data_IF_024401063101
#
_entry.id   IF_024401063101
#
_cell.length_a   1.000
_cell.length_b   1.000
_cell.length_c   1.000
_cell.angle_alpha   90.00
_cell.angle_beta   90.00
_cell.angle_gamma   90.00
#
_symmetry.space_group_name_H-M   'P 1'
#
loop_
_entity.id
_entity.type
_entity.pdbx_description
1 polymer ?
#
# COMPACT_ATOMS: atom_id res chain seq x y z
N UNK A 1 -20.60 -15.72 -36.14
CA UNK A 1 -20.33 -15.87 -34.90
C UNK A 1 -18.79 -15.67 -34.91
N UNK A 2 -17.94 -14.40 -34.69
CA UNK A 2 -16.36 -13.97 -34.42
C UNK A 2 -16.06 -13.83 -33.50
N UNK A 3 -15.04 -14.74 -32.63
CA UNK A 3 -14.63 -14.29 -31.17
C UNK A 3 -14.24 -12.64 -31.24
N UNK A 4 -14.86 -11.97 -29.65
CA UNK A 4 -14.77 -11.01 -29.17
C UNK A 4 -12.87 -11.16 -28.60
N UNK A 5 -12.36 -10.39 -29.19
CA UNK A 5 -10.73 -10.44 -28.14
C UNK A 5 -11.12 -9.64 -26.69
N UNK A 6 -10.68 -10.78 -25.55
CA UNK A 6 -10.64 -10.42 -24.46
C UNK A 6 -9.21 -9.81 -24.03
N UNK A 7 -9.33 -8.37 -24.07
CA UNK A 7 -8.16 -7.50 -23.46
C UNK A 7 -8.36 -7.76 -21.94
N UNK A 8 -6.78 -8.81 -21.38
CA UNK A 8 -7.24 -8.82 -20.18
C UNK A 8 -6.36 -7.41 -19.26
N UNK A 9 -6.19 -6.79 -17.98
CA UNK A 9 -6.14 -6.11 -17.43
C UNK A 9 -4.45 -5.97 -17.53
N UNK A 10 -4.16 -4.87 -18.41
CA UNK A 10 -2.51 -4.40 -18.47
C UNK A 10 -1.93 -4.16 -16.98
N UNK A 11 -1.05 -5.07 -16.82
CA UNK A 11 -0.13 -5.04 -15.44
C UNK A 11 0.52 -3.34 -15.13
N UNK A 12 -0.23 -2.27 -13.90
CA UNK A 12 -0.17 -1.46 -14.44
C UNK A 12 1.44 -1.33 -14.08
N UNK A 13 2.45 -0.73 -14.69
CA UNK A 13 3.57 -0.55 -14.43
C UNK A 13 4.05 0.38 -13.37
N UNK A 14 4.97 0.45 -12.33
CA UNK A 14 5.37 1.04 -10.95
C UNK A 14 5.31 2.54 -11.56
N UNK A 15 4.65 3.11 -11.23
CA UNK A 15 4.60 4.80 -11.47
C UNK A 15 6.06 5.31 -10.94
N UNK A 16 6.59 6.20 -11.25
CA UNK A 16 7.99 6.88 -10.97
C UNK A 16 7.60 7.60 -9.63
N UNK A 17 8.77 7.06 -8.77
CA UNK A 17 8.26 7.94 -7.08
C UNK A 17 8.46 9.61 -7.53
N UNK A 18 7.65 9.96 -7.34
CA UNK A 18 7.10 11.40 -6.53
C UNK A 18 7.62 12.14 -5.49
N UNK A 19 7.87 13.61 -5.28
CA UNK A 19 8.24 14.42 -3.98
C UNK A 19 7.49 15.17 -4.16
N UNK A 20 6.75 15.66 -3.77
CA UNK A 20 5.70 16.69 -3.61
C UNK A 20 6.38 18.00 -2.76
N UNK A 21 6.48 18.96 -3.47
CA UNK A 21 6.86 20.25 -2.88
C UNK A 21 6.06 20.97 -1.82
N UNK A 22 6.38 21.64 -0.78
CA UNK A 22 5.83 22.24 0.78
C UNK A 22 4.41 22.93 0.14
N UNK A 23 4.34 23.64 -0.79
CA UNK A 23 3.19 24.49 -1.46
C UNK A 23 2.25 23.75 -2.55
N UNK A 24 2.33 22.44 -2.57
CA UNK A 24 1.53 21.64 -3.55
C UNK A 24 1.77 22.04 -4.99
N UNK A 25 2.18 23.28 -5.45
CA UNK A 25 2.47 23.95 -6.44
C UNK A 25 3.62 23.35 -7.23
N UNK A 26 4.74 22.02 -6.68
CA UNK A 26 5.74 21.96 -7.15
C UNK A 26 5.66 19.81 -7.05
N UNK A 27 6.02 19.28 -8.08
CA UNK A 27 6.13 18.33 -7.69
C UNK A 27 7.41 17.50 -8.82
N UNK A 28 8.68 16.52 -8.04
CA UNK A 28 10.04 16.43 -9.02
C UNK A 28 9.88 14.87 -8.52
N UNK A 29 9.83 14.38 -9.92
CA UNK A 29 9.86 12.70 -10.56
C UNK A 29 11.22 12.30 -10.78
N UNK A 30 11.78 10.96 -9.91
CA UNK A 30 12.92 10.56 -9.84
C UNK A 30 12.75 9.97 -11.73
N UNK A 31 14.34 10.16 -12.03
CA UNK A 31 14.41 10.00 -13.45
C UNK A 31 13.90 8.46 -13.87
N UNK A 32 12.58 8.59 -14.76
CA UNK A 32 12.49 7.32 -15.41
C UNK A 32 13.30 6.40 -16.06
N UNK A 33 13.47 5.38 -15.95
CA UNK A 33 14.38 4.33 -15.92
C UNK A 33 14.49 3.98 -17.04
N UNK A 34 15.06 3.44 -18.01
CA UNK A 34 15.79 3.21 -19.28
C UNK A 34 14.24 1.83 -19.74
N UNK A 35 13.63 1.56 -21.67
CA UNK A 35 12.81 0.63 -21.76
C UNK A 35 13.32 -0.06 -22.71
N UNK A 36 13.12 -0.91 -23.05
CA UNK A 36 12.99 -1.74 -24.10
C UNK A 36 11.56 -1.37 -24.67
N UNK A 37 11.60 -1.13 -26.01
CA UNK A 37 10.52 -0.56 -26.67
C UNK A 37 10.62 -1.43 -28.24
N UNK A 38 9.08 -2.28 -28.24
CA UNK A 38 9.17 -2.51 -29.91
C UNK A 38 8.64 -1.84 -30.74
N UNK A 39 9.13 -2.29 -32.19
CA UNK A 39 8.73 -1.33 -33.59
C UNK A 39 6.95 -1.19 -33.44
N UNK A 40 6.69 -0.13 -33.25
CA UNK A 40 5.03 0.18 -33.45
C UNK A 40 4.57 0.13 -32.15
N UNK A 41 5.45 -0.12 -31.09
CA UNK A 41 4.25 0.15 -29.21
C UNK A 41 4.16 1.65 -29.20
N UNK A 42 2.88 2.01 -28.54
CA UNK A 42 2.85 3.44 -28.32
C UNK A 42 4.18 3.77 -27.08
N UNK A 43 4.24 5.25 -27.02
CA UNK A 43 4.78 5.23 -25.67
C UNK A 43 4.17 5.26 -24.24
N UNK A 44 2.98 6.04 -25.23
CA UNK A 44 1.83 6.10 -24.19
C UNK A 44 0.51 5.06 -23.84
N UNK A 45 0.21 4.78 -22.82
CA UNK A 45 -1.20 3.52 -22.53
C UNK A 45 -2.33 4.52 -22.28
N UNK A 46 -2.02 5.51 -21.43
CA UNK A 46 -3.48 6.28 -21.25
C UNK A 46 -4.19 7.27 -22.44
N UNK A 47 -5.63 7.19 -22.92
CA UNK A 47 -6.02 8.47 -23.74
C UNK A 47 -5.34 9.37 -23.88
N UNK A 48 -5.26 10.28 -22.74
CA UNK A 48 -4.72 11.51 -22.40
C UNK A 48 -3.49 11.64 -22.56
N UNK A 49 -2.49 10.55 -22.34
CA UNK A 49 -1.34 10.66 -22.03
C UNK A 49 -0.95 11.00 -24.03
N UNK A 50 -1.80 10.03 -24.87
CA UNK A 50 -1.72 9.95 -26.26
C UNK A 50 -1.92 11.80 -26.55
N UNK A 51 -2.95 11.98 -26.32
CA UNK A 51 -3.42 13.31 -26.95
C UNK A 51 -2.35 13.92 -26.23
N UNK A 52 -1.80 14.34 -24.72
CA UNK A 52 -0.26 15.13 -24.37
C UNK A 52 0.69 14.89 -25.79
N UNK A 53 1.00 13.39 -26.19
CA UNK A 53 1.88 13.25 -26.99
C UNK A 53 1.45 13.81 -28.42
N UNK A 54 0.81 13.73 -28.99
CA UNK A 54 0.45 14.13 -30.25
C UNK A 54 0.06 15.75 -30.31
N UNK A 55 0.14 16.41 -29.25
CA UNK A 55 -0.22 17.78 -28.94
C UNK A 55 1.58 18.15 -29.45
N UNK A 56 2.89 17.44 -29.44
CA UNK A 56 3.92 17.66 -29.50
C UNK A 56 4.34 17.55 -30.82
N UNK A 57 3.70 16.18 -31.59
CA UNK A 57 3.61 15.69 -32.70
C UNK A 57 3.84 16.13 -33.46
N UNK A 58 2.16 17.16 -33.52
CA UNK A 58 1.85 17.73 -34.45
C UNK A 58 2.11 19.44 -34.28
N UNK A 59 2.90 19.47 -33.80
CA UNK A 59 4.21 21.06 -33.13
C UNK A 59 5.21 20.92 -34.34
N UNK A 60 5.69 19.56 -34.28
CA UNK A 60 6.90 18.75 -35.58
C UNK A 60 6.63 18.52 -36.37
N UNK A 61 6.61 18.72 -37.81
CA UNK A 61 6.66 18.01 -38.75
C UNK A 61 8.19 16.86 -39.07
N UNK A 62 8.69 17.05 -38.06
CA UNK A 62 10.13 16.62 -38.27
C UNK A 62 10.49 15.14 -37.50
N UNK A 63 9.84 13.95 -38.50
CA UNK A 63 9.68 12.65 -37.73
C UNK A 63 11.02 11.62 -37.41
N UNK A 64 11.76 12.65 -38.84
CA UNK A 64 13.33 11.94 -37.73
C UNK A 64 13.42 12.07 -36.54
N UNK A 65 13.31 13.52 -35.73
CA UNK A 65 13.67 14.43 -35.41
C UNK A 65 13.12 13.86 -33.88
N UNK A 66 11.66 13.33 -33.92
CA UNK A 66 10.60 13.04 -33.13
C UNK A 66 11.18 11.54 -32.75
N UNK A 67 11.47 10.93 -33.88
CA UNK A 67 12.43 9.44 -33.63
C UNK A 67 13.36 9.62 -32.49
N UNK A 68 14.32 10.60 -32.62
CA UNK A 68 15.72 10.23 -32.11
C UNK A 68 14.91 10.97 -30.26
N UNK A 69 14.23 11.71 -30.16
CA UNK A 69 13.71 12.31 -29.05
C UNK A 69 13.24 10.81 -28.10
N UNK A 70 12.60 10.08 -28.88
CA UNK A 70 11.32 8.77 -28.58
C UNK A 70 12.78 8.33 -28.23
N UNK A 71 13.75 7.83 -28.61
CA UNK A 71 15.01 7.18 -28.53
C UNK A 71 15.48 7.33 -27.01
N UNK A 72 15.84 8.91 -27.05
CA UNK A 72 16.24 9.43 -25.57
C UNK A 72 15.66 9.12 -24.90
N UNK A 73 14.37 9.34 -24.54
CA UNK A 73 13.26 9.37 -23.37
C UNK A 73 13.46 7.44 -23.38
N UNK A 74 13.54 6.74 -24.50
CA UNK A 74 13.74 4.90 -24.07
C UNK A 74 14.92 4.83 -23.57
N UNK A 75 15.72 5.51 -23.66
CA UNK A 75 17.68 5.16 -22.95
C UNK A 75 18.12 6.02 -22.03
N UNK A 76 16.93 6.53 -21.33
CA UNK A 76 16.61 6.97 -19.51
C UNK A 76 17.64 8.66 -19.83
N UNK A 77 17.88 9.14 -21.18
CA UNK A 77 18.78 10.10 -20.72
C UNK A 77 17.83 11.04 -20.35
N UNK A 78 16.68 10.96 -19.74
CA UNK A 78 15.92 12.81 -19.42
C UNK A 78 16.31 12.04 -17.85
N UNK A 79 16.73 13.36 -16.76
CA UNK A 79 16.91 13.14 -15.60
C UNK A 79 15.61 13.52 -14.38
N UNK A 80 15.61 13.84 -13.44
CA UNK A 80 14.80 13.92 -12.65
C UNK A 80 13.76 15.18 -13.74
N UNK A 81 12.28 15.02 -13.10
CA UNK A 81 11.91 15.98 -13.99
C UNK A 81 10.65 16.79 -13.11
N UNK A 82 10.94 18.20 -13.17
CA UNK A 82 10.03 18.88 -12.13
C UNK A 82 9.06 19.44 -12.74
N UNK A 83 7.67 19.19 -12.22
CA UNK A 83 6.50 20.05 -12.71
C UNK A 83 6.18 21.23 -11.96
N UNK A 84 5.82 22.64 -12.63
CA UNK A 84 4.99 23.24 -11.62
C UNK A 84 3.68 24.07 -12.70
N UNK A 85 3.05 24.80 -12.27
CA UNK A 85 1.99 25.37 -12.82
C UNK A 85 2.78 26.55 -14.41
N UNK A 86 2.30 25.47 -15.03
CA UNK A 86 2.31 25.78 -16.58
C UNK A 86 3.63 25.56 -16.98
N UNK A 87 4.62 24.92 -16.37
CA UNK A 87 5.82 24.33 -16.54
C UNK A 87 6.87 23.37 -16.33
N UNK A 88 6.62 22.58 -17.36
CA UNK A 88 7.72 21.04 -17.09
C UNK A 88 9.43 20.99 -17.27
N UNK A 89 10.22 21.00 -16.80
CA UNK A 89 11.71 20.85 -16.64
C UNK A 89 12.42 19.65 -16.69
N UNK A 90 13.58 18.97 -17.16
CA UNK A 90 14.42 18.23 -16.84
C UNK A 90 16.10 18.66 -17.16
N UNK A 91 16.76 18.32 -17.12
CA UNK A 91 18.10 17.95 -17.84
C UNK A 91 17.89 16.29 -18.48
N UNK A 92 19.06 16.79 -20.01
CA UNK A 92 18.84 15.37 -20.97
C UNK A 92 19.77 15.69 -21.49
N UNK A 93 20.47 14.49 -20.94
CA UNK A 93 21.68 14.11 -21.40
C UNK A 93 22.32 13.47 -22.73
N UNK A 94 23.07 14.36 -23.52
CA UNK A 94 23.26 14.30 -24.81
C UNK A 94 24.64 13.88 -25.60
N UNK A 95 25.17 14.59 -26.28
CA UNK A 95 27.21 14.47 -26.84
C UNK A 95 28.10 15.25 -26.13
N UNK A 96 27.46 16.40 -25.03
CA UNK A 96 27.61 17.11 -24.59
C UNK A 96 27.85 16.62 -23.22
N UNK A 97 29.38 16.44 -22.02
CA UNK A 97 29.05 16.32 -20.81
C UNK A 97 28.30 16.98 -19.79
N UNK A 98 28.30 18.23 -20.48
CA UNK A 98 26.95 19.12 -19.54
C UNK A 98 25.89 18.55 -20.12
N UNK A 99 24.79 18.24 -19.38
CA UNK A 99 23.23 18.33 -19.96
C UNK A 99 22.84 18.94 -20.15
N UNK A 100 21.64 18.98 -21.28
CA UNK A 100 21.32 20.28 -21.78
C UNK A 100 19.94 20.23 -20.82
N UNK A 101 19.13 21.69 -20.84
CA UNK A 101 17.97 21.94 -19.55
C UNK A 101 17.07 22.60 -21.12
N UNK A 102 16.17 21.06 -20.67
CA UNK A 102 15.18 21.19 -21.61
C UNK A 102 14.06 21.63 -20.61
N UNK A 103 13.00 22.35 -21.28
CA UNK A 103 11.85 22.95 -20.70
C UNK A 103 10.74 23.24 -22.07
N UNK A 104 9.61 22.91 -21.10
CA UNK A 104 7.91 22.79 -22.04
C UNK A 104 7.04 23.49 -20.88
N UNK A 105 6.30 24.77 -22.06
CA UNK A 105 5.28 25.51 -20.80
C UNK A 105 4.38 25.09 -21.49
N UNK A 106 2.87 25.30 -20.91
CA UNK A 106 2.06 25.45 -20.80
C UNK A 106 0.94 26.18 -20.68
N UNK A 107 -0.12 26.67 -21.24
CA UNK A 107 -0.65 27.78 -20.40
C UNK A 107 -1.37 26.96 -19.62
N UNK A 108 -1.35 27.55 -18.35
CA UNK A 108 -2.33 27.52 -16.96
C UNK A 108 -3.98 28.11 -17.42
N UNK A 109 -4.67 27.58 -16.81
CA UNK A 109 -6.21 27.99 -16.83
C UNK A 109 -6.21 29.29 -15.68
N UNK A 110 -7.17 29.95 -16.63
CA UNK A 110 -7.91 31.23 -15.45
C UNK A 110 -8.97 30.93 -14.72
N UNK A 111 -8.64 31.58 -13.27
CA UNK A 111 -9.82 31.27 -12.29
C UNK A 111 -10.96 30.87 -13.20
N UNK A 112 -11.77 31.52 -13.71
CA UNK A 112 -12.92 30.87 -14.76
C UNK A 112 -12.72 29.52 -15.26
N UNK A 113 -11.69 29.34 -16.06
CA UNK A 113 -11.82 27.79 -16.34
C UNK A 113 -11.65 26.96 -15.34
N UNK A 114 -10.73 27.52 -14.30
CA UNK A 114 -10.71 26.47 -13.35
C UNK A 114 -11.99 26.04 -12.84
N UNK A 115 -13.01 27.28 -12.25
CA UNK A 115 -14.58 27.15 -12.03
C UNK A 115 -15.59 26.18 -12.59
N UNK A 116 -15.29 26.20 -14.24
CA UNK A 116 -15.66 25.62 -14.81
C UNK A 116 -15.53 23.95 -15.06
N UNK A 117 -14.01 23.65 -14.90
CA UNK A 117 -13.81 22.59 -14.63
C UNK A 117 -13.85 22.31 -13.96
N UNK A 118 -14.34 22.87 -12.09
CA UNK A 118 -14.28 22.02 -11.15
C UNK A 118 -16.15 21.76 -10.83
N UNK A 119 -16.83 22.60 -11.64
CA UNK A 119 -18.54 22.87 -11.66
C UNK A 119 -18.57 21.12 -12.52
N UNK A 120 -18.16 20.96 -13.83
CA UNK A 120 -18.26 19.58 -14.45
C UNK A 120 -17.61 18.73 -14.20
N UNK A 121 -16.77 18.66 -12.98
CA UNK A 121 -16.10 17.22 -11.83
C UNK A 121 -17.40 16.93 -11.07
N UNK A 122 -17.62 17.98 -10.73
CA UNK A 122 -18.79 17.98 -9.30
C UNK A 122 -20.31 17.50 -9.35
N UNK A 123 -20.74 17.95 -11.23
CA UNK A 123 -21.57 17.76 -11.59
C UNK A 123 -22.14 16.17 -11.75
N UNK A 124 -21.09 15.37 -12.14
CA UNK A 124 -21.15 14.22 -12.00
C UNK A 124 -19.68 13.10 -10.64
N UNK A 125 -20.85 12.15 -10.07
CA UNK A 125 -19.88 11.50 -9.23
C UNK A 125 -18.83 11.22 -9.68
N UNK A 126 -19.45 10.57 -10.85
CA UNK A 126 -18.44 9.66 -11.24
C UNK A 126 -16.88 10.05 -12.08
N UNK A 127 -17.07 11.28 -12.04
CA UNK A 127 -15.96 11.99 -12.96
C UNK A 127 -15.09 12.17 -11.78
N UNK A 128 -15.32 12.70 -9.86
CA UNK A 128 -14.16 12.40 -8.96
C UNK A 128 -13.54 11.55 -8.58
N UNK A 129 -14.59 9.97 -8.52
CA UNK A 129 -14.58 8.64 -8.51
C UNK A 129 -13.08 8.35 -9.23
N UNK A 130 -13.04 8.70 -10.56
CA UNK A 130 -12.50 8.53 -11.68
C UNK A 130 -10.98 9.25 -11.37
N UNK A 131 -10.79 10.11 -11.48
CA UNK A 131 -9.73 10.94 -10.82
C UNK A 131 -9.41 10.84 -9.27
N UNK A 132 -9.65 10.36 -8.35
CA UNK A 132 -9.04 9.53 -7.45
C UNK A 132 -8.65 8.50 -7.51
N UNK A 133 -9.47 7.15 -8.28
CA UNK A 133 -8.39 6.42 -9.27
C UNK A 133 -7.25 6.88 -10.26
N UNK A 134 -6.89 7.77 -10.34
CA UNK A 134 -6.29 8.48 -11.39
C UNK A 134 -6.07 8.29 -12.49
N UNK A 135 -7.52 8.30 -12.88
CA UNK A 135 -8.08 7.98 -14.53
C UNK A 135 -8.90 8.98 -14.89
N UNK A 136 -7.99 9.55 -16.51
CA UNK A 136 -8.99 10.86 -16.70
C UNK A 136 -10.40 10.51 -17.60
N UNK A 137 -11.69 10.75 -17.17
CA UNK A 137 -12.85 10.22 -17.82
C UNK A 137 -12.63 10.96 -19.28
N UNK A 138 -13.37 10.49 -20.25
CA UNK A 138 -13.74 10.94 -21.63
C UNK A 138 -14.48 12.01 -21.56
N UNK A 139 -15.82 12.10 -20.68
CA UNK A 139 -16.67 12.59 -20.74
C UNK A 139 -16.37 13.82 -19.76
N UNK A 140 -15.34 13.81 -19.27
CA UNK A 140 -14.85 15.11 -18.27
C UNK A 140 -14.24 16.08 -19.13
N UNK A 141 -13.46 15.67 -20.56
CA UNK A 141 -12.72 16.33 -20.84
C UNK A 141 -14.01 16.97 -22.10
N UNK A 142 -14.60 16.16 -22.66
CA UNK A 142 -15.92 16.38 -23.02
C UNK A 142 -16.73 17.25 -22.73
N UNK A 143 -17.10 17.04 -21.71
CA UNK A 143 -18.31 18.26 -21.31
C UNK A 143 -17.42 19.61 -20.49
N UNK A 144 -15.90 19.48 -19.81
CA UNK A 144 -15.20 20.84 -20.30
C UNK A 144 -14.87 21.39 -21.47
N UNK A 145 -14.36 20.52 -22.40
CA UNK A 145 -14.80 21.01 -23.66
C UNK A 145 -15.92 21.97 -24.29
N UNK A 146 -16.84 21.30 -24.19
CA UNK A 146 -17.94 22.08 -24.30
C UNK A 146 -18.12 23.28 -23.76
N UNK A 147 -17.72 23.35 -22.15
CA UNK A 147 -17.43 25.07 -21.51
C UNK A 147 -16.47 25.90 -21.88
N UNK A 148 -15.85 25.48 -23.44
CA UNK A 148 -14.62 26.37 -23.88
C UNK A 148 -13.62 26.48 -22.14
N UNK A 149 -13.28 24.85 -22.29
CA UNK A 149 -11.87 24.68 -21.28
C UNK A 149 -11.29 23.20 -21.78
N UNK A 150 -10.38 23.61 -22.46
CA UNK A 150 -9.92 22.66 -23.45
C UNK A 150 -8.75 22.16 -22.33
N UNK A 151 -9.29 20.72 -21.74
CA UNK A 151 -8.14 20.02 -20.57
C UNK A 151 -7.00 19.74 -20.97
N UNK A 152 -7.14 18.97 -22.14
CA UNK A 152 -5.74 18.57 -23.10
C UNK A 152 -5.07 19.72 -23.87
N UNK A 153 -3.92 19.83 -23.48
CA UNK A 153 -3.06 20.87 -24.66
C UNK A 153 -3.72 20.60 -26.05
N UNK A 154 -3.57 21.41 -27.31
CA UNK A 154 -3.28 21.29 -28.45
C UNK A 154 -1.75 21.74 -28.88
N UNK A 155 -1.26 21.80 -30.06
CA UNK A 155 -0.22 22.22 -30.21
C UNK A 155 0.18 23.78 -30.48
N UNK A 156 -0.82 24.54 -30.43
CA UNK A 156 -0.84 25.82 -30.31
C UNK A 156 -0.47 25.85 -27.93
N UNK A 157 -0.58 24.98 -27.72
CA UNK A 157 -0.84 25.25 -26.32
C UNK A 157 0.63 25.05 -25.82
N UNK A 158 1.40 24.30 -26.26
CA UNK A 158 3.04 24.02 -25.89
C UNK A 158 4.16 24.60 -26.39
N UNK A 159 4.84 25.08 -25.73
CA UNK A 159 6.17 26.40 -25.75
C UNK A 159 7.16 25.31 -25.39
N UNK A 160 8.25 24.79 -26.23
CA UNK A 160 9.25 24.03 -26.29
C UNK A 160 10.51 25.11 -26.14
N UNK A 161 11.14 25.09 -25.16
CA UNK A 161 12.47 25.84 -25.00
C UNK A 161 13.92 24.99 -24.53
N UNK A 162 15.28 25.31 -25.33
CA UNK A 162 16.19 23.89 -24.71
C UNK A 162 17.08 24.59 -25.16
N UNK A 163 18.19 24.76 -23.99
CA UNK A 163 19.74 25.25 -24.12
C UNK A 163 20.68 24.33 -25.05
N UNK A 164 19.86 23.39 -25.88
CA UNK A 164 20.81 22.81 -27.08
C UNK A 164 20.90 23.80 -28.22
N UNK A 165 21.78 23.57 -28.98
CA UNK A 165 22.36 24.83 -30.50
C UNK A 165 21.44 24.29 -31.41
N UNK A 166 20.10 23.25 -31.21
CA UNK A 166 19.66 22.59 -32.16
C UNK A 166 18.21 24.06 -32.11
N UNK A 167 17.80 25.01 -33.61
CA UNK A 167 17.06 25.34 -33.47
C UNK A 167 15.74 24.93 -33.96
N UNK A 168 15.56 23.45 -34.49
CA UNK A 168 14.19 23.09 -34.51
C UNK A 168 13.34 23.16 -33.29
N UNK A 169 12.07 23.46 -33.93
CA UNK A 169 10.80 23.61 -32.74
C UNK A 169 10.17 22.13 -32.55
N UNK A 170 10.15 20.90 -31.64
CA UNK A 170 10.63 20.80 -30.52
C UNK A 170 11.99 20.14 -31.22
N UNK A 171 13.17 20.33 -30.42
CA UNK A 171 14.52 19.84 -30.58
C UNK A 171 14.36 18.11 -29.70
N UNK A 172 15.11 17.12 -29.96
CA UNK A 172 15.20 15.84 -29.27
C UNK A 172 15.17 15.66 -28.38
N UNK A 173 15.55 16.90 -27.52
CA UNK A 173 15.65 16.90 -25.94
C UNK A 173 14.48 17.13 -25.30
N UNK A 174 13.50 18.00 -25.79
CA UNK A 174 12.74 18.53 -25.11
C UNK A 174 11.34 17.68 -26.09
N UNK A 175 11.69 16.98 -27.07
CA UNK A 175 10.89 15.59 -27.65
C UNK A 175 11.12 14.70 -26.58
N UNK A 176 12.27 14.28 -26.13
CA UNK A 176 12.33 13.21 -24.93
C UNK A 176 11.61 13.72 -23.51
N UNK A 177 11.68 14.99 -23.30
CA UNK A 177 11.19 14.99 -21.87
C UNK A 177 9.65 15.12 -22.16
N UNK A 178 9.07 15.47 -23.24
CA UNK A 178 7.93 15.60 -23.97
C UNK A 178 6.90 13.97 -23.62
N UNK A 179 8.07 13.45 -24.43
CA UNK A 179 7.81 11.92 -24.22
C UNK A 179 7.15 11.32 -22.55
N UNK A 180 8.53 11.09 -21.86
CA UNK A 180 8.75 10.95 -20.31
C UNK A 180 7.65 11.57 -19.51
N UNK A 181 7.54 13.23 -20.05
CA UNK A 181 5.92 13.36 -19.35
C UNK A 181 4.80 12.91 -19.84
N UNK A 182 4.59 12.04 -20.76
CA UNK A 182 3.42 11.47 -21.37
C UNK A 182 3.48 10.34 -20.46
N UNK A 183 4.31 9.65 -19.69
CA UNK A 183 4.39 8.68 -19.06
C UNK A 183 4.47 8.71 -17.57
N UNK A 184 4.22 9.84 -16.97
CA UNK A 184 3.86 10.71 -15.90
C UNK A 184 2.49 10.71 -15.85
N UNK A 185 2.17 11.32 -16.71
CA UNK A 185 0.75 11.48 -17.39
C UNK A 185 0.19 10.34 -17.20
N UNK A 186 0.20 9.20 -17.87
CA UNK A 186 -0.51 7.49 -17.70
C UNK A 186 -0.71 6.95 -16.22
N UNK A 187 0.65 7.92 -15.41
CA UNK A 187 0.28 7.06 -14.49
C UNK A 187 -0.43 8.03 -13.27
N UNK A 188 -0.37 9.30 -13.22
CA UNK A 188 -1.69 10.41 -12.54
C UNK A 188 -1.31 11.42 -13.26
N UNK A 189 -3.04 11.31 -13.27
CA UNK A 189 -3.78 12.97 -14.62
C UNK A 189 -3.34 14.03 -13.68
N UNK A 190 -3.27 13.84 -11.98
CA UNK A 190 -2.72 15.33 -11.66
C UNK A 190 -1.66 16.22 -11.67
N UNK A 191 -0.81 15.68 -12.62
CA UNK A 191 0.61 16.03 -13.38
C UNK A 191 0.09 16.71 -14.40
N UNK A 192 -1.16 16.85 -15.13
CA UNK A 192 -1.72 17.70 -15.92
C UNK A 192 -2.73 18.79 -15.51
N UNK A 193 -3.21 18.48 -14.64
CA UNK A 193 -3.69 19.72 -13.01
C UNK A 193 -3.26 20.41 -12.88
N UNK A 194 -1.98 19.76 -12.33
CA UNK A 194 -0.70 20.98 -12.01
C UNK A 194 -0.14 21.66 -13.51
N UNK A 195 -0.12 20.92 -14.25
CA UNK A 195 0.69 21.78 -15.22
C UNK A 195 -0.56 22.93 -15.45
N UNK A 196 -2.06 22.85 -15.50
CA UNK A 196 -2.90 23.73 -15.60
C UNK A 196 -2.77 25.21 -14.84
N UNK A 197 -2.16 24.45 -13.54
CA UNK A 197 -2.50 25.73 -12.73
C UNK A 197 -2.94 25.26 -10.74
N UNK A 198 -3.03 24.43 -10.73
CA UNK A 198 -4.12 24.01 -9.38
C UNK A 198 -2.85 22.30 -8.81
N UNK A 199 -2.83 22.79 -7.38
CA UNK A 199 -2.08 21.77 -6.82
C UNK A 199 -3.17 20.18 -6.35
N UNK A 200 -2.55 18.88 -6.08
CA UNK A 200 -3.94 18.25 -6.12
C UNK A 200 -4.46 18.51 -4.67
N UNK A 201 -4.04 18.73 -3.52
CA UNK A 201 -4.56 19.04 -2.29
C UNK A 201 -5.63 19.63 -2.31
N UNK A 202 -5.23 21.08 -3.18
CA UNK A 202 -6.62 22.16 -2.91
C UNK A 202 -7.36 21.49 -4.15
N UNK A 203 -7.22 21.23 -5.03
CA UNK A 203 -7.88 20.57 -5.79
C UNK A 203 -8.98 19.77 -5.16
N UNK A 204 -8.78 18.88 -4.60
CA UNK A 204 -9.54 17.82 -3.61
C UNK A 204 -9.95 18.47 -2.79
N UNK A 205 -9.76 19.40 -2.19
CA UNK A 205 -10.32 20.25 -0.85
C UNK A 205 -11.89 21.10 -1.49
N UNK A 206 -11.46 21.48 -3.15
CA UNK A 206 -12.20 22.53 -3.32
C UNK A 206 -13.55 21.34 -3.97
N UNK A 207 -12.94 20.41 -4.64
CA UNK A 207 -14.58 19.77 -4.88
C UNK A 207 -14.87 18.73 -4.32
N UNK A 208 -13.94 18.35 -3.01
CA UNK A 208 -14.68 17.91 -1.82
C UNK A 208 -15.76 19.11 -1.14
N UNK A 209 -15.78 19.85 -1.28
CA UNK A 209 -16.85 21.58 -0.52
C UNK A 209 -17.53 21.31 -1.49
N UNK A 210 -17.50 21.64 -2.76
CA UNK A 210 -18.91 21.58 -4.06
C UNK A 210 -19.54 20.20 -4.27
N UNK A 211 -18.82 19.12 -3.79
CA UNK A 211 -19.80 17.93 -3.53
C UNK A 211 -20.52 17.88 -2.62
N UNK A 212 -20.39 18.31 -0.98
CA UNK A 212 -20.91 18.92 -0.29
C UNK A 212 -22.09 18.93 -0.63
N UNK A 213 -21.89 20.46 -0.94
CA UNK A 213 -23.02 21.32 -1.61
C UNK A 213 -23.98 21.03 -2.30
N UNK A 214 -23.11 20.08 -3.60
CA UNK A 214 -24.45 19.72 -4.34
C UNK A 214 -25.53 18.66 -3.84
N UNK A 215 -24.44 17.69 -3.09
CA UNK A 215 -25.19 16.71 -2.22
C UNK A 215 -26.63 17.58 -1.24
N UNK A 216 -25.89 18.25 -0.75
CA UNK A 216 -27.01 19.44 0.43
C UNK A 216 -28.07 19.97 -0.50
N UNK A 217 -27.98 20.29 -1.84
CA UNK A 217 -28.72 20.40 -2.84
C UNK A 217 -29.87 19.48 -3.37
N UNK A 218 -29.23 18.78 -3.41
CA UNK A 218 -30.21 17.30 -4.64
C UNK A 218 -31.00 16.31 -3.62
N UNK A 219 -30.25 16.57 -2.10
CA UNK A 219 -31.56 16.26 -0.93
C UNK A 219 -32.47 16.87 -1.22
N UNK A 220 -33.67 15.90 -1.24
CA UNK A 220 -35.19 16.39 -1.48
C UNK A 220 -35.27 17.05 -0.41
N UNK A 221 -36.00 18.60 0.12
CA UNK A 221 -36.33 19.01 0.92
C UNK A 221 -37.52 17.79 1.44
N UNK A 222 -37.43 17.54 2.74
CA UNK A 222 -38.09 16.35 3.06
C UNK A 222 -39.50 17.16 3.64
N UNK A 223 -40.39 16.08 3.07
CA UNK A 223 -42.09 16.55 3.32
C UNK A 223 -42.24 17.25 4.95
N UNK A 224 -42.44 18.24 4.38
CA UNK A 224 -42.28 18.85 6.21
C UNK A 224 -43.60 18.30 7.43
N UNK A 225 -43.43 17.43 7.48
CA UNK A 225 -43.79 16.78 8.42
C UNK A 225 -43.96 17.70 9.85
N UNK A 226 -44.78 17.83 10.78
CA UNK A 226 -44.68 18.17 12.06
C UNK A 226 -43.45 17.79 12.76
N UNK A 227 -42.61 19.29 12.64
CA UNK A 227 -41.17 18.45 13.83
C UNK A 227 -41.61 19.15 14.20
N UNK A 228 -40.66 18.55 15.67
CA UNK A 228 -40.21 19.22 17.09
C UNK A 228 -38.76 19.03 16.87
N UNK A 229 -37.97 20.50 17.13
CA UNK A 229 -36.17 19.95 17.12
C UNK A 229 -35.78 18.85 18.38
N UNK A 230 -35.37 17.82 17.71
CA UNK A 230 -34.46 16.63 18.91
C UNK A 230 -33.81 17.09 20.36
N UNK A 231 -33.63 17.99 20.39
CA UNK A 231 -33.43 18.84 21.88
C UNK A 231 -34.65 19.09 22.41
N UNK A 232 -35.80 19.50 22.19
CA UNK A 232 -36.84 19.93 22.49
C UNK A 232 -37.99 18.70 22.59
N UNK A 233 -37.40 17.34 22.03
CA UNK A 233 -38.38 16.22 22.07
C UNK A 233 -37.47 15.68 23.10
N UNK A 234 -36.29 15.79 23.37
CA UNK A 234 -35.86 15.25 24.39
C UNK A 234 -35.68 15.72 25.57
N UNK A 235 -35.89 17.45 25.64
CA UNK A 235 -35.73 17.99 27.10
C UNK A 235 -36.73 17.55 28.13
N UNK A 236 -37.89 17.26 27.89
CA UNK A 236 -38.80 17.14 29.00
C UNK A 236 -39.31 15.62 29.45
N UNK A 237 -38.23 14.88 28.74
CA UNK A 237 -38.49 13.37 28.64
C UNK A 237 -37.57 12.74 30.11
N UNK A 238 -38.66 12.79 30.99
CA UNK A 238 -37.70 11.62 32.34
C UNK A 238 -37.43 10.24 31.57
N UNK A 239 -36.02 10.40 32.03
CA UNK A 239 -34.79 9.66 31.30
C UNK A 239 -35.44 8.95 32.54
N UNK A 240 -35.26 7.49 32.44
CA UNK A 240 -35.36 6.79 33.92
C UNK A 240 -34.15 6.29 33.85
N UNK A 241 -33.62 5.91 35.35
CA UNK A 241 -32.27 5.58 35.26
C UNK A 241 -31.62 4.20 34.20
N UNK A 242 -30.66 3.94 33.76
CA UNK A 242 -30.22 3.07 33.16
C UNK A 242 -30.15 1.86 33.39
N UNK A 243 -31.04 1.20 32.48
CA UNK A 243 -30.84 -0.04 32.93
C UNK A 243 -29.14 -0.57 33.47
N UNK A 244 -29.68 -1.97 34.10
CA UNK A 244 -28.35 -2.44 34.78
C UNK A 244 -27.72 -2.73 33.53
N UNK A 245 -26.43 -2.76 33.06
CA UNK A 245 -25.15 -3.36 32.24
C UNK A 245 -25.69 -4.65 32.17
N UNK A 246 -25.72 -4.84 30.93
CA UNK A 246 -26.09 -6.67 30.28
C UNK A 246 -24.92 -7.35 30.72
N UNK A 247 -25.07 -8.50 31.40
CA UNK A 247 -23.97 -9.44 31.63
C UNK A 247 -22.76 -9.36 30.78
N UNK A 248 -21.73 -9.71 31.17
CA UNK A 248 -20.77 -10.04 30.10
C UNK A 248 -21.27 -11.52 29.52
N UNK A 249 -21.37 -11.65 28.28
CA UNK A 249 -21.21 -12.95 27.60
C UNK A 249 -19.94 -14.35 28.13
N UNK A 250 -20.19 -15.36 28.10
CA UNK A 250 -19.38 -16.06 28.36
C UNK A 250 -18.18 -16.52 27.38
N UNK A 251 -19.33 -16.10 26.11
CA UNK A 251 -17.28 -16.47 24.97
C UNK A 251 -17.71 -15.09 24.09
N UNK A 252 -16.54 -14.93 23.46
CA UNK A 252 -17.00 -13.58 22.29
C UNK A 252 -18.11 -13.82 21.24
N UNK A 253 -18.80 -12.78 20.77
CA UNK A 253 -19.89 -13.13 19.50
C UNK A 253 -18.98 -13.90 18.61
N UNK A 254 -20.04 -14.33 17.49
CA UNK A 254 -19.89 -14.73 16.58
C UNK A 254 -20.25 -13.96 15.42
N UNK A 255 -19.71 -13.42 14.20
CA UNK A 255 -20.02 -13.11 13.27
C UNK A 255 -21.68 -13.12 12.20
N UNK A 256 -22.60 -12.44 11.61
CA UNK A 256 -23.25 -13.04 10.52
C UNK A 256 -22.26 -13.51 9.60
N UNK A 257 -22.77 -14.51 8.71
CA UNK A 257 -22.07 -14.81 7.66
C UNK A 257 -22.56 -13.84 6.47
N UNK A 258 -21.10 -13.10 5.90
CA UNK A 258 -21.38 -12.58 4.66
C UNK A 258 -21.76 -13.01 3.36
N UNK A 259 -22.44 -12.33 2.46
CA UNK A 259 -22.77 -12.84 1.28
C UNK A 259 -21.72 -12.41 0.40
N UNK A 260 -21.19 -13.32 -0.52
CA UNK A 260 -20.46 -13.04 -1.36
C UNK A 260 -21.22 -11.87 -2.70
N UNK A 261 -20.55 -10.56 -2.73
CA UNK A 261 -21.42 -9.39 -3.67
C UNK A 261 -20.31 -9.57 -4.86
N UNK A 262 -20.52 -8.80 -6.36
CA UNK A 262 -19.42 -8.43 -7.09
C UNK A 262 -18.55 -6.90 -6.77
N UNK A 263 -17.77 -6.84 -6.62
CA UNK A 263 -16.68 -5.48 -6.46
C UNK A 263 -16.75 -5.56 -4.61
N UNK A 264 -17.21 -6.32 -3.88
CA UNK A 264 -17.32 -6.29 -2.41
C UNK A 264 -16.05 -7.00 -1.87
N UNK A 265 -15.43 -6.71 -0.84
CA UNK A 265 -14.33 -7.75 -0.21
C UNK A 265 -14.27 -9.19 0.25
N UNK A 266 -13.59 -9.48 -0.04
CA UNK A 266 -13.89 -11.29 -0.06
C UNK A 266 -13.98 -11.12 1.29
N UNK A 267 -15.81 -12.38 1.53
CA UNK A 267 -16.01 -12.77 2.72
C UNK A 267 -15.49 -13.13 3.76
N UNK A 268 -14.92 -14.15 3.70
CA UNK A 268 -14.00 -14.77 4.51
C UNK A 268 -12.68 -13.81 5.24
N UNK A 269 -12.47 -12.87 4.36
CA UNK A 269 -11.51 -11.34 5.51
C UNK A 269 -12.08 -10.76 5.87
N UNK A 270 -13.61 -10.87 5.49
CA UNK A 270 -14.59 -10.05 6.28
C UNK A 270 -14.97 -10.76 7.65
N UNK A 271 -15.51 -11.70 7.62
CA UNK A 271 -15.44 -12.92 8.86
C UNK A 271 -14.75 -12.80 9.96
N UNK A 272 -12.68 -12.94 9.13
CA UNK A 272 -12.12 -13.04 9.63
C UNK A 272 -11.98 -11.83 11.11
N UNK A 273 -11.88 -10.37 10.18
CA UNK A 273 -11.76 -9.23 10.75
C UNK A 273 -12.93 -9.20 12.02
N UNK A 274 -13.75 -9.55 11.62
CA UNK A 274 -15.07 -9.30 13.14
C UNK A 274 -15.25 -10.36 13.80
N UNK A 275 -14.28 -11.68 13.48
CA UNK A 275 -14.65 -12.62 14.55
C UNK A 275 -13.26 -11.86 15.70
N UNK A 276 -12.05 -10.90 15.29
CA UNK A 276 -11.10 -10.62 15.54
C UNK A 276 -11.61 -9.79 16.51
N UNK A 277 -12.35 -8.96 15.68
CA UNK A 277 -13.20 -7.53 16.75
C UNK A 277 -14.16 -7.87 17.42
N UNK A 278 -14.45 -9.49 17.54
CA UNK A 278 -15.62 -9.50 18.32
C UNK A 278 -14.54 -10.72 19.69
N UNK A 279 -13.45 -11.03 19.13
CA UNK A 279 -12.73 -11.78 20.59
C UNK A 279 -11.89 -10.20 21.14
N UNK A 280 -11.36 -9.51 20.51
CA UNK A 280 -10.94 -8.02 21.51
C UNK A 280 -11.95 -7.42 22.30
N UNK A 281 -13.49 -7.28 21.93
CA UNK A 281 -13.96 -6.37 22.36
C UNK A 281 -14.83 -7.84 24.00
N UNK A 282 -14.72 -8.74 23.81
CA UNK A 282 -14.68 -9.28 24.61
C UNK A 282 -13.57 -9.61 25.29
N UNK A 283 -12.25 -10.07 25.51
CA UNK A 283 -11.56 -9.34 26.24
C UNK A 283 -11.31 -8.08 27.08
N UNK A 284 -11.70 -6.95 26.42
CA UNK A 284 -12.18 -5.70 26.96
C UNK A 284 -12.98 -5.81 28.36
N UNK A 285 -13.97 -6.29 27.23
CA UNK A 285 -15.55 -6.26 28.83
C UNK A 285 -14.81 -7.22 29.55
N UNK A 286 -14.18 -8.42 29.75
CA UNK A 286 -13.47 -8.90 30.58
C UNK A 286 -12.23 -8.73 31.35
N UNK A 287 -11.34 -8.07 31.31
CA UNK A 287 -10.41 -7.63 31.50
C UNK A 287 -9.93 -6.27 31.92
N UNK A 288 -10.61 -5.59 31.37
CA UNK A 288 -10.28 -4.37 31.06
C UNK A 288 -9.34 -4.10 30.23
N UNK A 289 -8.57 -4.85 29.60
CA UNK A 289 -7.36 -4.70 28.84
C UNK A 289 -7.54 -4.71 27.48
N UNK A 290 -7.16 -3.98 26.77
CA UNK A 290 -6.40 -4.45 25.20
C UNK A 290 -5.90 -4.99 24.98
N UNK A 291 -5.95 -6.64 24.52
CA UNK A 291 -5.22 -7.28 23.95
C UNK A 291 -3.72 -6.60 22.81
N UNK A 292 -4.85 -6.08 22.27
CA UNK A 292 -4.09 -5.32 20.76
C UNK A 292 -3.25 -4.04 21.40
N UNK A 293 -3.06 -3.41 22.55
CA UNK A 293 -2.67 -2.31 22.57
C UNK A 293 -1.01 -2.45 23.04
N UNK A 294 -0.42 -1.12 21.90
CA UNK A 294 0.46 -1.63 21.57
C UNK A 294 1.54 -2.48 21.09
N UNK A 295 0.57 -3.21 20.25
CA UNK A 295 1.44 -4.11 19.36
C UNK A 295 1.73 -3.01 18.40
N UNK A 296 2.84 -3.38 17.37
CA UNK A 296 3.23 -2.23 16.24
C UNK A 296 2.22 -2.71 15.40
N UNK A 297 2.71 -2.17 13.58
CA UNK A 297 1.75 -2.90 12.41
C UNK A 297 2.32 -4.51 12.21
N UNK A 298 3.57 -4.34 12.62
CA UNK A 298 4.16 -5.40 11.86
C UNK A 298 3.39 -7.26 13.05
N UNK A 299 3.59 -6.36 14.20
CA UNK A 299 3.12 -7.60 14.99
C UNK A 299 2.05 -8.00 15.09
N UNK A 300 1.12 -6.92 14.85
CA UNK A 300 -0.34 -7.32 14.72
C UNK A 300 -0.59 -7.71 13.23
N UNK A 301 -0.03 -7.72 12.15
CA UNK A 301 -0.45 -8.13 10.98
C UNK A 301 0.51 -9.72 10.72
N UNK A 302 1.32 -9.91 11.93
CA UNK A 302 1.52 -10.87 12.23
C UNK A 302 0.24 -11.96 13.36
N UNK A 303 -0.01 -11.18 13.85
CA UNK A 303 -1.05 -11.99 14.91
C UNK A 303 -2.37 -12.50 13.97
N UNK A 304 -2.57 -11.31 12.80
CA UNK A 304 -3.90 -11.60 12.39
C UNK A 304 -3.32 -13.27 11.34
N UNK A 305 -2.25 -13.16 10.91
CA UNK A 305 -2.14 -14.26 9.63
C UNK A 305 -1.93 -15.40 11.03
N UNK A 306 -1.17 -15.65 11.73
CA UNK A 306 -1.12 -16.54 12.91
C UNK A 306 -2.65 -17.18 13.29
N UNK A 307 -3.91 -16.07 12.98
CA UNK A 307 -5.34 -17.06 13.73
C UNK A 307 -5.94 -17.18 12.46
N UNK A 308 -4.95 -17.83 11.54
CA UNK A 308 -5.73 -18.73 10.29
C UNK A 308 -5.31 -20.16 10.48
N UNK A 309 -5.81 -21.35 10.97
CA UNK A 309 -5.38 -22.55 10.55
C UNK A 309 -4.50 -23.26 9.93
N UNK A 310 -4.87 -22.51 8.73
CA UNK A 310 -4.69 -23.01 7.43
C UNK A 310 -3.50 -22.15 6.27
N UNK A 311 -2.63 -21.62 7.43
CA UNK A 311 -2.03 -20.38 7.06
C UNK A 311 -1.11 -21.05 5.71
N UNK A 312 -1.29 -20.36 4.41
CA UNK A 312 -0.38 -20.79 3.21
C UNK A 312 -1.12 -21.61 2.23
N UNK A 313 -2.00 -22.56 3.15
CA UNK A 313 -2.73 -23.95 2.33
C UNK A 313 -3.68 -23.69 1.13
N UNK A 314 -4.29 -22.49 1.07
CA UNK A 314 -5.69 -21.99 0.76
C UNK A 314 -5.25 -20.95 -0.73
N UNK A 315 -6.06 -20.43 -1.35
CA UNK A 315 -5.43 -19.34 -2.49
C UNK A 315 -6.24 -18.24 -1.66
N UNK A 316 -6.96 -18.48 -1.10
CA UNK A 316 -7.15 -16.87 0.10
C UNK A 316 -6.09 -16.60 1.33
N UNK A 317 -5.46 -17.74 2.00
CA UNK A 317 -4.66 -17.76 2.87
C UNK A 317 -3.25 -16.76 2.17
N UNK A 318 -2.94 -17.55 0.51
CA UNK A 318 -1.59 -17.17 0.29
C UNK A 318 -2.07 -15.52 -0.42
N UNK A 319 -2.76 -15.30 -0.38
CA UNK A 319 -3.53 -13.67 -0.64
C UNK A 319 -3.13 -13.13 0.25
N UNK A 320 -4.33 -13.37 1.77
CA UNK A 320 -3.75 -12.41 3.03
C UNK A 320 -2.44 -12.41 2.95
N UNK A 321 -1.44 -13.58 3.26
CA UNK A 321 -0.18 -13.54 3.61
C UNK A 321 0.46 -12.49 2.45
N UNK A 322 0.25 -12.50 1.29
CA UNK A 322 0.92 -11.48 -0.13
C UNK A 322 0.36 -10.24 0.09
N UNK A 323 -1.01 -9.50 1.26
CA UNK A 323 -1.09 -8.47 1.23
C UNK A 323 -0.43 -7.69 2.65
N UNK A 324 -0.53 -8.20 3.66
CA UNK A 324 0.43 -8.24 5.11
C UNK A 324 1.87 -8.06 4.73
N UNK A 325 1.93 -9.12 3.55
CA UNK A 325 3.61 -8.82 3.63
C UNK A 325 3.69 -7.55 2.81
N UNK A 326 3.25 -7.21 2.02
CA UNK A 326 3.28 -6.17 1.26
C UNK A 326 3.17 -4.99 1.92
N UNK A 327 2.04 -5.21 3.00
CA UNK A 327 1.60 -3.57 3.56
C UNK A 327 2.79 -3.53 4.53
N UNK A 328 3.92 -4.28 5.01
CA UNK A 328 4.79 -4.36 6.45
C UNK A 328 5.48 -4.54 5.55
N UNK A 329 6.36 -3.84 4.25
CA UNK A 329 7.13 -4.06 3.68
C UNK A 329 8.08 -5.28 3.72
N UNK A 330 7.86 -6.20 3.93
CA UNK A 330 8.34 -7.78 4.40
C UNK A 330 7.99 -8.80 3.57
N UNK A 331 8.73 -9.81 2.95
CA UNK A 331 8.37 -10.95 2.74
C UNK A 331 7.67 -11.99 2.94
N UNK A 332 7.16 -12.82 2.41
CA UNK A 332 5.79 -13.91 2.37
C UNK A 332 6.56 -14.89 3.46
N UNK A 333 8.09 -15.24 3.32
CA UNK A 333 8.67 -16.41 4.35
C UNK A 333 9.29 -15.60 5.48
N UNK A 334 9.42 -14.40 5.66
CA UNK A 334 9.42 -13.73 6.86
C UNK A 334 8.20 -13.07 7.53
N UNK A 335 7.21 -13.56 7.14
CA UNK A 335 5.66 -12.99 7.94
C UNK A 335 5.56 -15.07 7.88
N UNK A 336 5.85 -16.09 7.03
CA UNK A 336 5.36 -17.58 7.76
C UNK A 336 6.58 -17.61 8.74
N UNK A 337 7.58 -16.99 8.79
CA UNK A 337 8.27 -17.26 10.33
C UNK A 337 8.43 -16.74 11.31
N UNK A 338 8.04 -15.59 11.31
CA UNK A 338 6.86 -14.72 12.41
C UNK A 338 6.11 -15.64 12.89
N UNK A 339 5.68 -15.92 11.97
CA UNK A 339 3.56 -16.66 12.29
C UNK A 339 3.85 -17.94 12.77
N UNK A 340 4.99 -18.84 12.38
CA UNK A 340 5.43 -20.17 13.52
C UNK A 340 5.87 -19.48 14.67
N UNK A 341 6.86 -18.25 15.17
CA UNK A 341 7.11 -18.04 16.39
C UNK A 341 6.13 -17.31 17.38
N UNK A 342 5.36 -16.68 16.41
CA UNK A 342 3.83 -16.18 17.30
C UNK A 342 3.14 -17.35 17.61
N UNK A 343 2.90 -18.20 16.91
CA UNK A 343 2.37 -19.91 17.35
C UNK A 343 2.85 -20.28 18.20
N UNK A 344 4.58 -20.47 18.03
CA UNK A 344 5.32 -20.72 19.83
C UNK A 344 4.68 -20.38 20.90
N UNK A 345 5.03 -19.51 20.85
CA UNK A 345 4.86 -18.40 22.11
C UNK A 345 4.43 -16.91 22.23
N UNK A 346 3.61 -16.61 21.12
CA UNK A 346 2.58 -15.26 20.56
C UNK A 346 3.77 -13.72 20.77
N UNK A 347 3.35 -13.44 20.96
CA UNK A 347 4.39 -11.55 20.89
C UNK A 347 5.95 -11.99 21.63
N UNK A 348 6.40 -13.07 22.95
CA UNK A 348 7.14 -13.21 23.10
C UNK A 348 8.26 -14.06 22.23
N UNK A 349 7.42 -15.23 21.34
CA UNK A 349 7.99 -15.90 20.35
C UNK A 349 8.59 -15.18 19.45
N UNK A 350 7.50 -14.14 18.52
CA UNK A 350 8.25 -13.08 18.02
C UNK A 350 9.28 -12.78 18.21
N UNK A 351 9.44 -11.87 19.76
CA UNK A 351 10.48 -11.10 20.08
C UNK A 351 12.09 -11.82 19.58
N UNK A 352 12.01 -12.66 20.46
CA UNK A 352 12.49 -14.26 20.45
C UNK A 352 13.42 -14.43 19.25
N UNK A 353 12.76 -14.34 18.11
CA UNK A 353 12.95 -14.42 16.93
C UNK A 353 13.88 -13.49 16.34
N UNK A 354 13.25 -12.15 16.30
CA UNK A 354 13.93 -11.23 15.63
C UNK A 354 15.20 -10.56 16.47
N UNK A 355 14.87 -10.14 18.04
CA UNK A 355 15.79 -9.31 18.65
C UNK A 355 16.77 -9.95 20.26
N UNK A 356 17.76 -10.27 19.65
CA UNK A 356 18.72 -10.74 20.19
C UNK A 356 19.09 -9.89 21.67
N UNK A 357 19.06 -10.50 22.73
CA UNK A 357 18.96 -9.75 23.81
C UNK A 357 20.23 -10.33 24.94
N UNK A 358 20.70 -9.49 25.81
CA UNK A 358 21.91 -10.30 26.74
C UNK A 358 21.20 -10.52 28.28
N UNK A 359 20.47 -12.15 28.31
CA UNK A 359 20.07 -11.87 29.64
C UNK A 359 21.17 -11.69 31.11
N UNK A 360 20.25 -11.36 32.24
CA UNK A 360 21.22 -11.51 33.49
C UNK A 360 21.54 -12.10 33.87
N UNK A 361 22.26 -12.85 34.78
CA UNK A 361 22.98 -13.80 35.67
C UNK A 361 22.02 -15.08 35.67
N UNK A 362 21.90 -16.00 35.76
CA UNK A 362 20.88 -16.45 36.43
C UNK A 362 20.60 -17.93 35.49
N UNK A 363 19.10 -17.78 35.47
CA UNK A 363 18.44 -18.77 34.67
C UNK A 363 19.30 -19.01 32.71
N UNK A 364 19.87 -18.46 32.33
CA UNK A 364 20.40 -18.75 31.21
C UNK A 364 21.55 -19.42 31.12
N UNK A 365 22.50 -18.96 32.24
CA UNK A 365 23.99 -19.54 32.86
C UNK A 365 23.78 -20.88 33.36
N UNK A 366 22.79 -21.14 33.92
CA UNK A 366 22.37 -22.57 34.24
C UNK A 366 21.82 -23.60 33.26
N UNK A 367 21.22 -23.07 32.51
CA UNK A 367 21.14 -24.12 31.23
C UNK A 367 22.57 -25.10 30.46
N UNK A 368 23.26 -24.51 30.23
CA UNK A 368 24.77 -25.01 29.63
C UNK A 368 25.16 -26.66 30.62
N UNK A 369 25.33 -26.13 32.00
CA UNK A 369 25.46 -27.56 32.81
C UNK A 369 24.60 -28.26 33.14
N UNK A 370 22.94 -27.98 32.75
CA UNK A 370 22.09 -29.01 32.72
C UNK A 370 21.89 -29.47 31.68
N UNK A 371 21.85 -28.92 30.66
CA UNK A 371 22.12 -30.06 29.00
C UNK A 371 23.65 -30.78 29.22
N UNK A 372 24.56 -30.59 29.57
CA UNK A 372 25.33 -31.25 30.06
C UNK A 372 25.65 -32.79 30.51
N UNK A 373 25.02 -32.25 31.77
CA UNK A 373 24.69 -33.71 32.45
C UNK A 373 23.32 -34.35 31.91
N UNK A 374 22.76 -33.58 31.06
CA UNK A 374 21.60 -34.85 30.31
C UNK A 374 22.62 -35.03 28.54
N UNK A 375 23.84 -35.05 28.30
CA UNK A 375 24.76 -35.72 27.44
C UNK A 375 24.10 -35.49 26.52
N UNK A 376 23.95 -34.01 26.24
CA UNK A 376 23.74 -33.60 24.99
C UNK A 376 25.46 -32.68 24.35
N UNK A 377 25.01 -31.72 23.42
CA UNK A 377 26.42 -31.56 22.50
C UNK A 377 26.56 -30.28 23.02
N UNK A 378 27.99 -29.65 23.48
CA UNK A 378 28.11 -28.57 23.80
C UNK A 378 27.40 -27.55 22.94
N UNK A 379 26.74 -26.66 23.49
CA UNK A 379 26.23 -25.50 22.75
C UNK A 379 26.81 -24.08 22.84
N UNK A 380 27.23 -23.89 21.42
CA UNK A 380 27.97 -22.13 21.72
C UNK A 380 27.10 -21.28 21.53
N UNK A 381 27.27 -20.33 22.98
CA UNK A 381 26.89 -19.00 23.82
C UNK A 381 26.43 -18.12 22.66
N UNK A 382 25.89 -17.29 22.28
CA UNK A 382 26.13 -16.02 21.72
C UNK A 382 24.21 -15.06 22.71
N UNK A 383 24.80 -14.23 23.03
CA UNK A 383 23.70 -13.45 23.69
C UNK A 383 22.68 -14.64 24.15
N UNK A 384 21.02 -14.27 24.22
CA UNK A 384 20.28 -15.24 24.32
C UNK A 384 20.16 -16.54 23.91
N UNK A 385 21.05 -16.86 23.17
CA UNK A 385 21.32 -17.84 22.07
C UNK A 385 22.31 -18.95 22.87
N UNK A 386 21.51 -20.71 22.45
CA UNK A 386 23.03 -21.41 22.48
C UNK A 386 22.53 -22.20 21.21
N UNK A 387 23.70 -22.57 20.40
CA UNK A 387 23.77 -22.69 19.11
C UNK A 387 24.57 -24.12 18.80
N UNK A 388 23.91 -24.78 18.34
CA UNK A 388 25.02 -26.17 17.84
C UNK A 388 25.95 -26.09 17.31
N UNK A 389 27.20 -26.99 17.13
CA UNK A 389 28.15 -26.33 16.25
C UNK A 389 28.14 -26.52 14.96
N UNK A 390 27.03 -27.88 14.47
CA UNK A 390 26.53 -27.79 12.89
C UNK A 390 25.68 -26.59 12.33
N UNK A 391 25.20 -26.14 13.55
CA UNK A 391 24.03 -25.19 13.02
C UNK A 391 23.10 -25.64 12.94
N UNK A 392 22.68 -26.53 12.92
CA UNK A 392 21.02 -27.39 12.85
C UNK A 392 19.82 -27.19 14.38
N UNK A 393 20.46 -27.01 14.97
CA UNK A 393 19.45 -26.36 16.23
C UNK A 393 19.90 -25.30 17.24
N UNK A 394 18.58 -24.34 17.90
CA UNK A 394 19.50 -23.49 18.70
C UNK A 394 18.43 -23.33 19.65
N UNK A 395 18.69 -23.03 20.56
CA UNK A 395 17.73 -22.70 21.78
C UNK A 395 17.76 -20.84 21.74
N UNK A 396 16.34 -20.62 22.05
CA UNK A 396 16.65 -19.29 22.28
C UNK A 396 15.93 -18.89 23.59
N UNK A 397 16.58 -17.90 24.87
CA UNK A 397 16.12 -17.85 26.19
C UNK A 397 15.19 -16.11 25.61
N UNK A 398 13.84 -16.61 26.26
CA UNK A 398 12.99 -15.81 26.44
C UNK A 398 13.25 -14.35 27.63
N UNK A 399 12.15 -13.14 28.11
CA UNK A 399 11.87 -12.88 28.38
C UNK A 399 11.17 -13.06 29.47
N UNK A 400 10.56 -13.52 28.96
CA UNK A 400 9.32 -14.87 29.89
C UNK A 400 10.12 -16.01 30.80
N UNK A 401 11.11 -16.18 30.68
CA UNK A 401 12.28 -17.09 31.03
C UNK A 401 11.75 -18.72 30.69
N UNK A 402 11.63 -18.75 29.36
CA UNK A 402 11.26 -19.93 28.89
C UNK A 402 12.32 -20.23 27.91
N UNK A 403 12.61 -21.54 26.98
CA UNK A 403 13.87 -21.76 26.26
C UNK A 403 12.40 -21.90 24.90
N UNK A 404 12.87 -21.52 23.69
CA UNK A 404 12.11 -21.23 22.81
C UNK A 404 13.58 -22.24 21.59
N UNK A 405 12.57 -22.97 20.70
CA UNK A 405 13.47 -24.07 20.23
C UNK A 405 13.43 -23.49 18.45
N UNK A 406 14.47 -23.59 18.19
CA UNK A 406 14.41 -23.04 16.36
C UNK A 406 15.27 -24.60 15.66
N UNK A 407 15.11 -24.86 14.51
CA UNK A 407 15.67 -25.54 13.31
C UNK A 407 16.09 -25.07 12.24
N UNK A 408 17.26 -25.49 11.75
CA UNK A 408 17.71 -24.41 10.65
C UNK A 408 18.59 -25.69 9.76
N UNK A 409 18.82 -25.44 8.26
CA UNK A 409 19.83 -26.51 7.48
C UNK A 409 21.18 -25.87 7.69
N UNK A 410 21.64 -26.88 7.60
CA UNK A 410 23.41 -26.73 7.90
C UNK A 410 23.71 -25.56 7.13
N UNK A 411 24.26 -24.30 7.64
CA UNK A 411 25.11 -23.62 6.56
C UNK A 411 24.13 -22.25 6.32
N UNK A 412 22.84 -22.17 6.80
CA UNK A 412 21.79 -21.19 6.30
C UNK A 412 22.17 -20.80 7.45
N UNK A 413 21.68 -19.59 7.33
CA UNK A 413 21.06 -18.30 9.05
C UNK A 413 19.41 -18.16 8.90
N UNK A 414 18.79 -19.74 8.37
CA UNK A 414 17.18 -19.22 8.60
C UNK A 414 16.56 -19.92 9.38
N UNK A 415 16.77 -19.22 10.52
CA UNK A 415 15.81 -20.16 11.96
C UNK A 415 14.55 -20.43 11.96
N UNK A 416 13.79 -21.36 11.97
CA UNK A 416 12.80 -21.92 11.74
C UNK A 416 12.33 -22.44 13.52
N UNK A 417 10.95 -21.85 13.99
CA UNK A 417 10.45 -22.24 15.43
C UNK A 417 9.79 -23.84 15.26
N UNK A 418 10.50 -24.44 16.21
CA UNK A 418 9.68 -25.59 16.76
C UNK A 418 9.47 -26.04 18.36
N UNK A 419 8.49 -26.52 17.96
CA UNK A 419 7.99 -27.30 19.42
C UNK A 419 7.38 -26.39 20.35
N UNK A 420 6.71 -26.38 21.53
CA UNK A 420 6.44 -25.12 22.71
C UNK A 420 7.20 -24.68 23.56
N UNK A 421 7.53 -23.96 24.06
CA UNK A 421 8.54 -22.94 24.71
C UNK A 421 8.58 -24.17 26.21
N UNK A 422 9.63 -24.43 27.09
CA UNK A 422 9.44 -24.70 28.18
C UNK A 422 10.25 -24.14 29.16
N UNK A 423 10.03 -23.90 30.40
CA UNK A 423 10.96 -22.94 31.31
C UNK A 423 12.36 -23.98 31.38
N UNK A 424 12.25 -25.47 31.09
CA UNK A 424 13.42 -26.18 31.54
C UNK A 424 14.23 -26.63 29.96
N UNK A 425 15.76 -25.96 29.72
CA UNK A 425 16.34 -26.11 28.58
C UNK A 425 16.10 -27.38 28.46
N UNK A 426 16.16 -28.55 29.06
CA UNK A 426 16.53 -30.00 28.75
C UNK A 426 15.19 -30.74 27.67
N UNK A 427 14.42 -30.20 28.63
CA UNK A 427 12.88 -30.34 27.88
C UNK A 427 12.51 -29.67 26.90
N UNK A 428 12.68 -28.34 26.72
CA UNK A 428 12.99 -27.63 25.51
C UNK A 428 13.60 -28.31 24.11
N UNK A 429 15.01 -28.74 24.65
CA UNK A 429 15.68 -29.36 23.50
C UNK A 429 15.02 -30.89 23.13
N UNK A 430 14.68 -31.94 24.20
CA UNK A 430 14.12 -32.61 23.85
C UNK A 430 12.80 -32.79 22.76
N UNK A 431 12.09 -32.04 23.24
CA UNK A 431 10.61 -31.20 22.22
C UNK A 431 11.30 -31.28 20.90
N UNK A 432 12.04 -30.35 20.97
CA UNK A 432 12.72 -29.90 19.25
C UNK A 432 13.16 -31.04 18.71
N UNK A 433 13.80 -32.09 19.42
CA UNK A 433 14.58 -33.33 18.57
C UNK A 433 13.61 -34.14 18.31
N UNK A 434 12.37 -34.16 18.75
CA UNK A 434 11.41 -35.39 18.69
C UNK A 434 10.90 -34.74 18.04
N UNK A 435 10.39 -33.96 17.59
CA UNK A 435 9.69 -33.35 16.74
C UNK A 435 8.04 -32.70 17.29
N UNK A 436 7.78 -33.01 18.65
CA UNK A 436 6.43 -32.62 18.97
C UNK A 436 6.11 -31.23 18.41
N UNK A 437 4.51 -31.15 18.09
CA UNK A 437 3.85 -30.34 17.27
C UNK A 437 3.38 -28.90 18.30
N UNK A 438 4.02 -28.04 18.08
CA UNK A 438 3.70 -26.76 18.74
C UNK A 438 1.76 -26.51 18.94
N UNK A 439 1.45 -27.15 20.55
CA UNK A 439 -0.20 -28.10 20.94
C UNK A 439 -0.92 -26.09 20.66
N UNK A 440 -1.87 -26.33 19.25
CA UNK A 440 -3.28 -25.25 19.28
C UNK A 440 -3.50 -25.11 20.48
N UNK A 441 -3.32 -23.57 20.66
CA UNK A 441 -4.22 -22.89 22.15
C UNK A 441 -5.99 -23.04 22.26
N UNK A 442 -6.14 -23.47 20.43
CA UNK A 442 -7.90 -23.75 19.97
C UNK A 442 -8.02 -25.29 19.96
N UNK A 443 -7.32 -26.08 19.88
CA UNK A 443 -7.94 -27.68 19.76
C UNK A 443 -8.46 -27.84 21.37
N UNK A 444 -9.79 -27.86 21.01
CA UNK A 444 -10.76 -29.00 21.60
C UNK A 444 -10.20 -30.18 22.30
N UNK A 445 -10.42 -30.00 24.14
CA UNK A 445 -9.91 -31.43 24.82
C UNK A 445 -10.80 -32.37 24.43
N UNK A 446 -10.65 -33.55 24.01
CA UNK A 446 -10.54 -34.96 23.33
C UNK A 446 -11.92 -35.10 24.20
N UNK A 447 -13.28 -34.84 23.82
CA UNK A 447 -14.44 -35.40 24.71
C UNK A 447 -14.24 -36.65 25.00
N UNK A 448 -14.33 -36.49 26.27
CA UNK A 448 -14.58 -37.94 27.38
C UNK A 448 -16.38 -38.01 27.32
N UNK A 449 -16.58 -39.39 26.73
CA UNK A 449 -18.17 -39.46 26.43
C UNK A 449 -18.84 -39.41 28.06
#
# INVERSE_FOLDING_TARGET
>A
MSPRPTSGPAARRSAPRARPGPDDLRRTFEAVPARTSQEGEPFVDSWWGRAWVAALEFLSMDGARLARGRAYADDGKVAAITVTPGRVVAYVHGSRARPYRAELRLRTFTETGWDTLLAAVAAHPGHLSALLAKEMPHSLADTAREADVRLLPGSDDLDPSCTCPDLGRPCKHVAALCYQTGRLLDSDPFVLLLMRGRGERELLDELGRRNAEHSARERPAAPAVPSVAAADALADRYLPPLPAPLPVPPYPGQPPSYPDLPGARDPLGLDHLATDAAARAHALLTSGRDPLAGLTPWQDAVRIAASRPTAGLTATTRALYRELAHATGRNTTDLARAVAAWRQGGAEGLAVLETPWDPPAGPFDRARPLLAAAEFPRLAPWRNHLTHPAGTFQLRFGHDARWYGYESDPGADDWWPRAAPDPDPVAALEALLTGDPVPDPDADPPYVR
#
